data_IF_958431177149
#
_entry.id   IF_958431177149
#
_cell.length_a   1.000
_cell.length_b   1.000
_cell.length_c   1.000
_cell.angle_alpha   90.00
_cell.angle_beta   90.00
_cell.angle_gamma   90.00
#
_symmetry.space_group_name_H-M   'P 1'
#
loop_
_entity.id
_entity.type
_entity.pdbx_description
1 polymer ?
#
# COMPACT_ATOMS: atom_id res chain seq x y z
N UNK A 1 13.91 22.33 -16.74
CA UNK A 1 12.59 22.91 -16.25
C UNK A 1 12.65 20.95 -16.02
N UNK A 2 12.17 20.61 -14.64
CA UNK A 2 12.76 19.21 -13.82
C UNK A 2 11.11 18.51 -13.95
N UNK A 3 11.20 17.46 -14.55
CA UNK A 3 10.47 16.38 -14.35
C UNK A 3 10.19 15.72 -13.33
N UNK A 4 9.82 16.29 -11.95
CA UNK A 4 9.62 15.99 -10.88
C UNK A 4 7.91 15.31 -10.50
N UNK A 5 7.08 15.76 -11.41
CA UNK A 5 5.86 15.46 -11.34
C UNK A 5 5.72 14.36 -11.59
N UNK A 6 4.93 13.61 -10.47
CA UNK A 6 4.82 11.95 -11.48
C UNK A 6 3.16 12.19 -11.83
N UNK A 7 3.59 11.36 -13.30
CA UNK A 7 2.41 10.84 -14.23
C UNK A 7 1.08 10.30 -13.63
N UNK A 8 -0.29 10.37 -13.56
CA UNK A 8 -1.41 9.88 -13.22
C UNK A 8 -0.94 8.35 -12.95
N UNK A 9 -0.56 7.67 -13.60
CA UNK A 9 -0.13 6.25 -13.45
C UNK A 9 0.93 6.20 -12.26
N UNK A 10 1.92 6.52 -12.30
CA UNK A 10 2.78 6.75 -11.19
C UNK A 10 1.86 7.17 -9.83
N UNK A 11 1.06 8.06 -10.28
CA UNK A 11 0.22 8.19 -8.58
C UNK A 11 -0.62 7.52 -8.63
N UNK A 12 -1.27 6.57 -9.42
CA UNK A 12 -2.09 5.46 -9.06
C UNK A 12 -1.30 4.33 -7.87
N UNK A 13 0.14 3.94 -8.54
CA UNK A 13 1.10 2.69 -7.74
C UNK A 13 0.69 3.71 -6.35
N UNK A 14 1.37 4.83 -6.41
CA UNK A 14 1.44 5.17 -4.82
C UNK A 14 0.00 5.20 -4.37
N UNK A 15 -1.22 5.23 -4.75
CA UNK A 15 -2.41 5.27 -3.85
C UNK A 15 -2.74 4.13 -3.56
N UNK A 16 -2.55 2.40 -4.49
CA UNK A 16 -2.68 1.88 -4.43
C UNK A 16 -1.42 1.12 -3.08
N UNK A 17 -0.72 1.43 -3.31
CA UNK A 17 0.22 0.76 -2.29
C UNK A 17 0.06 1.35 -0.72
N UNK A 18 -0.73 2.63 -0.86
CA UNK A 18 -0.87 3.14 0.79
C UNK A 18 -1.96 2.70 1.21
N UNK A 19 -3.00 2.38 -0.08
CA UNK A 19 -4.24 1.81 0.22
C UNK A 19 -4.20 0.67 1.02
N UNK A 20 -3.52 -0.68 0.08
CA UNK A 20 -3.32 -1.89 1.07
C UNK A 20 -2.51 -1.40 2.20
N UNK A 21 -1.38 -1.15 2.39
CA UNK A 21 -0.80 -0.71 3.94
C UNK A 21 -1.54 -0.29 4.83
N UNK A 22 -2.52 0.72 4.13
CA UNK A 22 -3.56 0.68 5.56
C UNK A 22 -4.63 -0.21 6.04
N UNK A 23 -4.63 -1.15 4.99
CA UNK A 23 -5.81 -2.57 4.86
C UNK A 23 -4.97 -3.19 5.78
N UNK A 24 -3.65 -3.55 6.08
CA UNK A 24 -3.41 -4.46 6.54
C UNK A 24 -2.43 -4.23 7.86
N UNK A 25 -2.01 -2.69 7.56
CA UNK A 25 -0.98 -2.00 9.57
C UNK A 25 -1.53 -1.85 10.10
N UNK A 26 -3.29 -1.95 9.77
CA UNK A 26 -4.02 -1.13 11.03
C UNK A 26 -3.48 0.06 11.80
N UNK A 27 -3.20 1.17 11.06
CA UNK A 27 -2.96 2.59 11.88
C UNK A 27 -4.00 2.93 12.66
N UNK A 28 -3.79 3.55 13.83
CA UNK A 28 -5.24 4.24 14.82
C UNK A 28 -5.87 5.03 13.81
N UNK A 29 -6.85 4.66 13.77
CA UNK A 29 -7.82 5.47 12.57
C UNK A 29 -7.72 6.54 13.35
N UNK A 30 -7.15 7.69 12.09
CA UNK A 30 -6.32 9.19 12.67
C UNK A 30 -5.36 9.05 12.54
N UNK A 31 -4.62 8.90 11.54
CA UNK A 31 -3.59 9.73 11.62
C UNK A 31 -4.00 10.53 10.32
N UNK A 32 -3.93 12.11 10.63
CA UNK A 32 -4.42 12.97 9.35
C UNK A 32 -3.28 13.04 8.32
N UNK A 33 -3.64 12.72 7.55
CA UNK A 33 -1.99 12.29 6.84
C UNK A 33 -2.16 12.28 4.95
N UNK A 34 -3.51 12.45 4.51
CA UNK A 34 -3.81 12.71 3.12
C UNK A 34 -4.59 13.82 2.98
N UNK A 35 -4.65 15.23 2.75
CA UNK A 35 -5.39 16.05 2.18
C UNK A 35 -5.38 15.94 1.13
N UNK A 36 -3.83 15.30 0.12
CA UNK A 36 -3.91 15.59 -0.97
C UNK A 36 -2.29 14.93 -1.63
N UNK A 37 -2.56 13.67 -2.02
CA UNK A 37 -1.06 13.43 -2.41
C UNK A 37 -0.51 14.21 -2.99
N UNK A 38 -1.25 15.39 -3.97
CA UNK A 38 -1.01 16.84 -4.90
C UNK A 38 -0.21 17.59 -4.01
N UNK A 39 -0.76 17.69 -2.26
CA UNK A 39 -0.20 18.84 -1.68
C UNK A 39 0.95 18.50 -1.12
N UNK A 40 1.02 17.01 -1.02
CA UNK A 40 2.44 16.25 -0.35
C UNK A 40 3.52 16.69 -1.36
N UNK A 41 3.15 16.30 -3.10
CA UNK A 41 4.11 16.72 -4.05
C UNK A 41 4.24 17.69 -4.02
N UNK A 42 3.35 18.87 -3.86
CA UNK A 42 3.93 20.12 -4.61
C UNK A 42 4.60 21.13 -3.45
N UNK A 43 5.01 20.50 -2.27
CA UNK A 43 5.98 20.71 -1.53
C UNK A 43 7.25 20.68 -1.88
N UNK A 44 7.49 19.76 -2.73
CA UNK A 44 9.05 19.44 -3.33
C UNK A 44 10.01 18.71 -2.73
N UNK A 45 8.87 17.66 -1.55
CA UNK A 45 9.15 16.75 -0.80
C UNK A 45 9.47 14.94 -1.73
N UNK A 46 10.39 14.72 -2.04
CA UNK A 46 10.90 13.34 -2.62
C UNK A 46 10.29 12.57 -1.50
N UNK A 47 10.31 12.55 -0.41
CA UNK A 47 9.52 11.80 0.80
C UNK A 47 8.04 12.38 1.20
N UNK A 48 7.21 11.46 1.02
CA UNK A 48 6.10 11.80 1.18
C UNK A 48 6.08 12.07 2.74
N UNK A 49 5.08 12.81 3.77
CA UNK A 49 4.44 12.71 5.28
C UNK A 49 4.60 11.34 5.72
N UNK A 50 4.02 10.18 4.72
CA UNK A 50 3.41 8.83 5.41
C UNK A 50 5.09 8.33 5.81
N UNK A 51 6.38 8.76 5.08
CA UNK A 51 7.54 8.31 5.21
C UNK A 51 7.75 7.41 4.10
N UNK A 52 7.09 7.82 2.59
CA UNK A 52 7.72 7.17 1.40
C UNK A 52 8.38 7.89 0.72
N UNK A 53 9.71 7.21 0.08
CA UNK A 53 10.51 8.11 -0.92
C UNK A 53 10.03 7.74 -2.31
N UNK A 54 9.34 8.90 -3.15
CA UNK A 54 8.85 8.83 -4.24
C UNK A 54 9.91 9.25 -5.22
N UNK A 55 10.18 8.69 -6.48
CA UNK A 55 11.05 8.82 -7.48
C UNK A 55 10.86 9.08 -8.95
N UNK A 56 10.21 10.01 -9.69
CA UNK A 56 9.49 10.05 -10.87
C UNK A 56 10.06 8.99 -11.72
N UNK A 57 11.73 9.02 -11.87
CA UNK A 57 12.74 8.15 -12.87
C UNK A 57 13.37 7.20 -12.56
N UNK A 58 12.99 6.67 -11.03
CA UNK A 58 13.27 5.38 -10.59
C UNK A 58 12.88 4.20 -11.19
N UNK A 59 13.14 2.94 -11.19
CA UNK A 59 12.54 1.44 -11.79
C UNK A 59 11.45 1.17 -11.13
N UNK A 60 10.95 1.61 -10.04
CA UNK A 60 9.72 1.55 -9.32
C UNK A 60 9.90 3.39 -8.51
N UNK A 61 8.58 3.24 -8.72
CA UNK A 61 8.17 4.95 -8.26
C UNK A 61 8.00 5.10 -6.45
N UNK A 62 8.22 4.04 -6.04
CA UNK A 62 8.23 4.05 -4.39
C UNK A 62 9.35 3.38 -4.83
N UNK A 63 10.52 4.09 -4.22
CA UNK A 63 12.14 3.43 -3.89
C UNK A 63 12.10 3.13 -2.25
N UNK A 64 11.43 3.53 -1.09
CA UNK A 64 11.58 3.12 0.01
C UNK A 64 10.23 3.43 0.72
N UNK A 65 9.81 2.77 1.60
CA UNK A 65 9.38 3.03 3.14
C UNK A 65 9.81 2.71 4.26
N UNK A 66 10.07 4.28 4.94
CA UNK A 66 10.82 4.24 6.11
C UNK A 66 9.86 3.85 7.48
N UNK A 67 8.53 3.81 7.15
CA UNK A 67 7.90 3.15 8.24
C UNK A 67 7.35 1.56 8.19
N UNK A 68 7.33 0.92 7.01
CA UNK A 68 7.43 -0.14 6.74
C UNK A 68 8.57 -0.97 6.00
N UNK A 69 9.76 -0.83 6.08
CA UNK A 69 10.56 -1.29 5.09
C UNK A 69 10.37 -2.54 4.80
N UNK A 70 9.90 -3.75 5.50
CA UNK A 70 9.27 -5.20 5.24
C UNK A 70 8.06 -5.40 4.27
N UNK A 71 7.32 -4.19 4.61
CA UNK A 71 6.19 -4.28 3.56
C UNK A 71 6.50 -4.19 2.19
N UNK A 72 7.55 -2.45 2.17
CA UNK A 72 8.44 -2.58 0.87
C UNK A 72 8.83 -3.58 -0.18
N UNK A 73 9.75 -4.49 0.80
CA UNK A 73 10.47 -5.26 0.63
C UNK A 73 9.25 -6.69 -0.24
N UNK A 74 8.46 -6.44 0.81
CA UNK A 74 7.19 -7.95 -0.01
C UNK A 74 6.72 -7.47 -1.22
N UNK A 75 6.46 -6.00 -1.18
CA UNK A 75 5.55 -5.85 -2.61
C UNK A 75 6.54 -5.45 -3.57
N UNK A 76 7.95 -5.13 -3.38
CA UNK A 76 8.55 -4.73 -4.44
C UNK A 76 9.71 -6.00 -4.86
N UNK A 77 10.34 -6.04 -3.63
CA UNK A 77 11.43 -7.18 -3.61
C UNK A 77 11.32 -8.57 -3.71
N UNK A 78 9.93 -8.93 -4.04
CA UNK A 78 9.39 -10.08 -4.15
C UNK A 78 9.48 -11.13 -2.82
N UNK A 79 9.81 -10.80 -2.22
CA UNK A 79 9.84 -11.06 -0.38
C UNK A 79 8.84 -11.75 0.21
N UNK A 80 8.31 -12.81 -0.42
CA UNK A 80 6.96 -13.58 0.62
C UNK A 80 7.17 -13.64 2.24
N UNK A 81 8.61 -13.87 2.64
CA UNK A 81 8.93 -14.07 3.63
C UNK A 81 8.95 -12.69 4.68
N UNK A 82 9.15 -11.76 4.42
CA UNK A 82 9.40 -10.35 4.79
C UNK A 82 8.25 -9.68 5.77
N UNK A 83 6.77 -10.21 5.68
CA UNK A 83 5.57 -9.94 6.02
C UNK A 83 4.49 -11.06 6.47
N UNK A 84 5.00 -11.27 7.73
CA UNK A 84 4.40 -13.39 7.90
C UNK A 84 2.83 -12.89 8.26
N UNK A 85 2.42 -11.77 8.37
CA UNK A 85 1.13 -11.52 8.89
C UNK A 85 0.58 -11.53 7.90
N UNK A 86 0.47 -11.44 6.26
CA UNK A 86 0.02 -11.79 5.33
C UNK A 86 0.15 -13.67 4.61
N UNK A 87 -0.55 -13.54 4.31
CA UNK A 87 -0.03 -14.95 2.87
C UNK A 87 0.24 -14.74 1.74
N UNK A 88 0.94 -15.87 1.37
CA UNK A 88 1.57 -15.70 -0.12
C UNK A 88 0.65 -15.17 -1.13
N UNK A 89 -0.28 -15.72 -1.25
CA UNK A 89 -1.73 -15.68 -2.19
C UNK A 89 -2.26 -13.94 -1.74
N UNK A 90 -2.37 -13.48 -0.55
CA UNK A 90 -2.58 -12.19 0.07
C UNK A 90 -1.38 -11.34 -0.83
N UNK A 91 -0.11 -11.42 -0.53
CA UNK A 91 0.83 -10.81 -0.92
C UNK A 91 0.80 -11.37 -2.38
N UNK A 92 0.59 -11.90 -3.13
CA UNK A 92 0.40 -12.23 -4.85
C UNK A 92 -0.38 -11.21 -5.18
N UNK A 93 -1.80 -11.12 -3.99
CA UNK A 93 -2.89 -10.35 -4.79
C UNK A 93 -2.35 -8.69 -4.75
N UNK A 94 -1.73 -8.14 -3.58
CA UNK A 94 -1.25 -7.23 -3.40
C UNK A 94 -0.39 -6.47 -4.72
N UNK A 95 0.82 -7.60 -4.90
CA UNK A 95 1.24 -7.06 -6.08
C UNK A 95 0.58 -6.22 -7.29
N UNK A 96 0.01 -7.55 -7.82
CA UNK A 96 -1.20 -7.34 -8.79
C UNK A 96 -1.72 -5.81 -8.92
N UNK A 97 -2.65 -5.85 -7.73
CA UNK A 97 -3.36 -5.01 -7.55
C UNK A 97 -2.54 -3.60 -7.89
N UNK A 98 -1.62 -3.51 -6.74
CA UNK A 98 -0.32 -2.47 -7.03
C UNK A 98 0.90 -1.95 -7.55
N UNK A 99 1.27 -2.88 -8.39
CA UNK A 99 1.90 -3.18 -9.24
C UNK A 99 1.59 -2.57 -10.73
N UNK A 100 0.67 -3.33 -11.52
CA UNK A 100 0.08 -3.70 -12.54
C UNK A 100 -1.39 -3.86 -12.82
N UNK A 101 -1.68 -3.02 -11.56
CA UNK A 101 -3.26 -2.21 -11.93
C UNK A 101 -4.39 -3.40 -12.03
N UNK A 102 -3.68 -4.49 -11.39
CA UNK A 102 -4.47 -5.95 -12.29
C UNK A 102 -5.42 -6.08 -10.69
N UNK A 103 -6.78 -6.59 -10.74
CA UNK A 103 -7.61 -7.19 -10.04
C UNK A 103 -8.16 -6.34 -8.81
N UNK A 104 -9.04 -6.96 -7.93
CA UNK A 104 -9.37 -5.93 -7.07
C UNK A 104 -8.50 -5.58 -5.76
N UNK A 105 -8.75 -4.18 -4.76
CA UNK A 105 -7.95 -4.56 -3.37
C UNK A 105 -7.74 -5.84 -2.86
N UNK A 106 -7.06 -6.43 -2.34
CA UNK A 106 -7.06 -7.35 -1.18
C UNK A 106 -7.62 -7.38 -0.05
N UNK A 107 -8.82 -8.54 -0.08
CA UNK A 107 -8.78 -9.13 1.36
C UNK A 107 -8.48 -9.51 2.05
N UNK A 108 -8.56 -9.32 3.22
CA UNK A 108 -7.62 -9.96 4.80
C UNK A 108 -8.49 -11.24 4.87
N UNK A 109 -8.20 -12.44 5.09
CA UNK A 109 -8.37 -13.59 4.80
C UNK A 109 -9.25 -13.93 6.20
N UNK A 110 -9.01 -13.50 7.47
CA UNK A 110 -9.81 -13.62 8.46
C UNK A 110 -11.43 -12.86 8.39
N UNK A 111 -11.26 -11.40 7.40
CA UNK A 111 -12.68 -10.71 7.35
C UNK A 111 -14.20 -11.63 6.97
N UNK A 112 -13.68 -12.53 6.31
CA UNK A 112 -14.38 -14.02 5.33
C UNK A 112 -14.58 -15.01 6.11
N UNK A 113 -14.49 -14.34 7.34
CA UNK A 113 -15.00 -15.23 8.50
C UNK A 113 -15.51 -14.70 9.28
N UNK A 114 -17.19 -14.29 9.09
CA UNK A 114 -18.36 -13.96 9.23
C UNK A 114 -18.44 -15.30 10.61
N UNK A 115 -18.86 -14.84 12.20
CA UNK A 115 -18.75 -15.55 12.83
C UNK A 115 -20.82 -16.00 12.43
N UNK A 116 -20.56 -17.58 12.27
CA UNK A 116 -21.50 -18.54 12.09
C UNK A 116 -22.66 -18.38 12.99
N UNK A 117 -23.82 -17.68 12.34
CA UNK A 117 -24.84 -17.52 13.45
C UNK A 117 -24.79 -18.66 14.62
N UNK A 118 -24.98 -18.54 16.03
CA UNK A 118 -25.77 -19.27 16.83
C UNK A 118 -26.81 -19.42 17.19
N UNK A 119 -27.25 -20.55 16.24
CA UNK A 119 -28.43 -21.33 16.49
C UNK A 119 -29.29 -21.16 17.51
N UNK A 120 -29.56 -20.86 18.01
CA UNK A 120 -30.59 -20.91 19.35
C UNK A 120 -31.65 -21.17 19.08
N UNK A 121 -31.75 -23.09 19.09
CA UNK A 121 -32.35 -23.68 19.43
C UNK A 121 -33.26 -23.85 20.98
N UNK A 122 -34.28 -23.18 21.13
CA UNK A 122 -35.00 -23.57 21.96
C UNK A 122 -36.61 -23.55 21.60
#
# INVERSE_FOLDING_TARGET
MDQTELTEEQKGVVRRYIEVWRLFRRLPYRQSGFVDLEDDMNKGSGMLLCGLLVEARAGTVITADAKDPKFYVAIFGDDDEATPDMTVEELRQARRYIIQDDGMAPVRGWWTKVPTQRSIAD
#
